data_IF_330530519832
#
_entry.id   IF_330530519832
#
_cell.length_a   1.000
_cell.length_b   1.000
_cell.length_c   1.000
_cell.angle_alpha   90.00
_cell.angle_beta   90.00
_cell.angle_gamma   90.00
#
_symmetry.space_group_name_H-M   'P 1'
#
loop_
_entity.id
_entity.type
_entity.pdbx_description
1 polymer ?
#
# COMPACT_ATOMS: atom_id res chain seq x y z
N UNK A 1 3.43 -41.75 43.84
CA UNK A 1 4.57 -41.18 43.16
C UNK A 1 3.68 -40.72 41.81
N UNK A 2 3.29 -39.52 42.43
CA UNK A 2 2.67 -38.48 41.10
C UNK A 2 3.30 -37.41 40.48
N UNK A 3 3.61 -37.75 39.04
CA UNK A 3 4.66 -37.34 38.31
C UNK A 3 3.29 -35.95 37.58
N UNK A 4 3.77 -34.59 38.33
CA UNK A 4 3.67 -33.25 37.60
C UNK A 4 3.88 -33.43 36.32
N UNK A 5 3.14 -33.36 35.09
CA UNK A 5 3.15 -32.77 33.64
C UNK A 5 2.69 -31.23 33.66
N UNK A 6 4.17 -30.84 33.46
CA UNK A 6 4.46 -29.32 33.70
C UNK A 6 3.79 -28.69 32.36
N UNK A 7 2.94 -28.15 32.47
CA UNK A 7 2.31 -27.04 31.65
C UNK A 7 3.34 -25.69 30.59
N UNK A 8 3.64 -26.17 29.52
CA UNK A 8 4.72 -25.95 28.35
C UNK A 8 4.33 -25.31 27.05
N UNK A 9 3.10 -24.23 27.47
CA UNK A 9 2.25 -23.53 26.05
C UNK A 9 2.46 -22.37 26.42
N UNK A 10 2.98 -21.20 27.29
CA UNK A 10 2.73 -20.17 27.09
C UNK A 10 3.72 -19.66 26.43
N UNK A 11 3.12 -19.61 24.97
CA UNK A 11 3.92 -18.54 23.34
C UNK A 11 4.09 -16.92 24.84
N UNK A 12 5.33 -15.96 24.99
CA UNK A 12 5.37 -15.18 25.26
C UNK A 12 4.41 -13.91 24.13
N UNK A 13 3.75 -13.18 25.00
CA UNK A 13 2.58 -12.34 24.72
C UNK A 13 3.75 -11.10 23.86
N UNK A 14 3.47 -11.19 23.17
CA UNK A 14 4.40 -9.92 22.36
C UNK A 14 4.00 -8.50 22.72
N UNK A 15 5.19 -8.02 23.26
CA UNK A 15 5.05 -6.41 23.91
C UNK A 15 4.31 -5.61 22.60
N UNK A 16 3.17 -4.60 23.41
CA UNK A 16 2.52 -3.83 22.55
C UNK A 16 3.17 -3.34 21.66
N UNK A 17 3.11 -3.04 20.18
CA UNK A 17 3.83 -2.10 19.56
C UNK A 17 4.18 -1.50 19.99
N UNK A 18 4.95 -0.33 20.42
CA UNK A 18 4.96 1.04 20.73
C UNK A 18 4.69 1.93 19.60
N UNK A 19 4.01 2.29 19.09
CA UNK A 19 4.34 3.53 18.15
C UNK A 19 4.69 4.64 18.90
N UNK A 20 6.37 4.51 17.55
CA UNK A 20 7.24 5.61 18.19
C UNK A 20 6.60 6.50 16.87
N UNK A 21 5.57 7.56 16.85
CA UNK A 21 5.37 8.46 15.93
C UNK A 21 6.18 9.81 16.25
N UNK A 22 7.42 9.97 15.45
CA UNK A 22 8.34 11.27 16.12
C UNK A 22 7.22 12.59 15.03
N UNK A 23 7.40 13.34 15.60
CA UNK A 23 6.49 14.58 15.32
C UNK A 23 7.28 15.00 14.17
N UNK A 24 6.81 14.53 12.89
CA UNK A 24 6.93 14.81 12.22
C UNK A 24 6.43 16.50 11.89
N UNK A 25 7.80 17.23 11.25
CA UNK A 25 6.85 18.66 10.77
C UNK A 25 6.36 18.45 9.27
N UNK A 26 5.21 19.65 9.42
CA UNK A 26 4.22 19.41 8.30
C UNK A 26 4.77 18.55 7.36
N UNK A 27 4.30 18.09 6.36
CA UNK A 27 4.59 17.10 5.11
C UNK A 27 4.19 17.89 3.88
N UNK A 28 3.62 19.13 4.14
CA UNK A 28 3.68 19.83 3.12
C UNK A 28 4.43 20.46 2.50
N UNK A 29 5.72 20.90 2.99
CA UNK A 29 7.00 21.39 2.44
C UNK A 29 7.44 20.50 1.26
N UNK A 30 7.66 19.37 2.23
CA UNK A 30 8.45 17.80 1.56
C UNK A 30 7.65 17.87 0.23
N UNK A 31 6.57 17.54 0.14
CA UNK A 31 5.69 17.22 -0.85
C UNK A 31 5.79 17.96 -1.69
N UNK A 32 5.87 19.15 -2.05
CA UNK A 32 6.25 20.70 -2.73
C UNK A 32 7.46 20.06 -3.21
N UNK A 33 8.51 20.50 -2.16
CA UNK A 33 9.67 19.70 -3.12
C UNK A 33 9.85 18.86 -3.77
N UNK A 34 8.93 17.44 -3.10
CA UNK A 34 9.23 16.74 -4.04
C UNK A 34 8.31 16.70 -5.35
N UNK A 35 7.20 16.94 -5.50
CA UNK A 35 6.80 17.68 -6.75
C UNK A 35 7.66 18.35 -7.94
N UNK A 36 8.39 19.62 -7.18
CA UNK A 36 9.28 20.49 -7.79
C UNK A 36 10.40 19.75 -8.42
N UNK A 37 11.06 18.86 -7.51
CA UNK A 37 11.78 18.00 -8.11
C UNK A 37 11.48 17.00 -9.28
N UNK A 38 10.73 16.69 -9.09
CA UNK A 38 9.68 15.62 -10.00
C UNK A 38 9.82 16.37 -11.00
N UNK A 39 9.46 17.58 -11.68
CA UNK A 39 9.35 18.14 -12.74
C UNK A 39 10.59 18.69 -13.31
N UNK A 40 11.72 19.08 -12.16
CA UNK A 40 13.02 19.45 -12.99
C UNK A 40 13.46 18.34 -13.65
N UNK A 41 12.96 16.83 -12.65
CA UNK A 41 13.88 15.30 -13.65
C UNK A 41 13.18 14.79 -14.68
N UNK A 42 11.68 15.49 -14.88
CA UNK A 42 11.00 15.52 -16.06
C UNK A 42 11.39 16.06 -17.25
N UNK A 43 12.34 17.02 -16.85
CA UNK A 43 12.30 18.07 -17.91
C UNK A 43 13.79 17.40 -18.77
N UNK A 44 14.61 16.26 -17.73
CA UNK A 44 15.55 15.50 -18.13
C UNK A 44 15.13 14.72 -19.33
N UNK A 45 16.45 14.32 -20.58
CA UNK A 45 16.24 13.48 -21.36
C UNK A 45 15.56 11.82 -20.97
N UNK A 46 14.83 11.21 -21.19
CA UNK A 46 14.24 10.34 -21.20
C UNK A 46 15.49 9.17 -21.47
N UNK A 47 15.58 8.81 -19.52
CA UNK A 47 16.24 7.25 -19.39
C UNK A 47 17.99 7.99 -19.03
N UNK A 48 17.85 9.43 -19.39
CA UNK A 48 19.06 10.11 -19.09
C UNK A 48 19.61 10.03 -17.09
N UNK A 49 19.72 8.92 -16.85
CA UNK A 49 19.86 8.43 -15.40
C UNK A 49 21.11 9.67 -14.59
N UNK A 50 22.27 10.10 -15.78
CA UNK A 50 23.49 10.84 -15.40
C UNK A 50 22.73 11.91 -15.31
N UNK A 51 22.18 12.98 -15.91
CA UNK A 51 21.93 14.23 -15.80
C UNK A 51 20.49 13.85 -14.44
N UNK A 52 19.65 12.83 -14.66
CA UNK A 52 18.83 12.70 -13.24
C UNK A 52 19.67 12.93 -11.74
N UNK A 53 20.80 11.82 -11.92
CA UNK A 53 21.68 11.67 -10.56
C UNK A 53 22.32 13.37 -10.31
N UNK A 54 22.82 14.41 -11.32
CA UNK A 54 23.00 15.31 -11.09
C UNK A 54 22.09 16.45 -10.17
N UNK A 55 20.59 16.49 -10.82
CA UNK A 55 19.41 17.15 -10.37
C UNK A 55 19.45 16.76 -8.87
N UNK A 56 19.64 15.11 -8.74
CA UNK A 56 18.83 14.32 -7.31
C UNK A 56 20.29 14.94 -6.27
N UNK A 57 21.90 14.53 -6.57
CA UNK A 57 23.18 14.75 -5.83
C UNK A 57 22.78 17.12 -5.43
N UNK A 58 22.25 17.81 -6.28
CA UNK A 58 22.22 19.13 -5.99
C UNK A 58 20.84 19.61 -5.36
N UNK A 59 19.93 18.94 -5.21
CA UNK A 59 18.85 19.08 -4.62
C UNK A 59 18.22 18.26 -3.15
N UNK A 60 18.77 17.38 -3.40
CA UNK A 60 18.53 16.46 -1.47
C UNK A 60 19.54 16.87 -0.93
N UNK A 61 20.28 17.82 -0.98
CA UNK A 61 21.17 18.77 -0.25
C UNK A 61 20.06 19.25 0.52
N UNK A 62 19.25 20.26 0.36
CA UNK A 62 18.36 20.90 0.48
C UNK A 62 17.66 20.97 1.80
N UNK A 63 17.03 21.75 2.81
CA UNK A 63 16.71 21.77 4.13
C UNK A 63 15.12 20.67 3.65
N UNK A 64 14.19 21.54 2.92
CA UNK A 64 12.83 21.20 2.86
C UNK A 64 13.22 19.41 2.43
N UNK A 65 14.12 18.46 2.26
CA UNK A 65 14.19 17.11 2.54
C UNK A 65 14.66 16.76 3.46
N UNK A 66 15.63 17.86 4.30
CA UNK A 66 16.37 17.10 5.84
C UNK A 66 15.40 16.51 6.61
N UNK A 67 14.43 17.07 7.10
CA UNK A 67 13.29 16.34 8.23
C UNK A 67 12.87 15.08 8.23
N UNK A 68 12.65 15.12 6.48
CA UNK A 68 11.84 13.52 6.58
C UNK A 68 12.75 12.45 6.06
N UNK A 69 14.09 12.82 5.92
CA UNK A 69 14.95 11.61 5.28
C UNK A 69 15.92 11.53 6.11
N UNK A 70 16.42 12.32 7.29
CA UNK A 70 16.83 12.03 8.67
C UNK A 70 16.56 10.80 9.63
N UNK A 71 14.45 11.15 9.23
CA UNK A 71 13.57 10.48 10.24
C UNK A 71 13.28 9.10 9.80
N UNK A 72 14.09 8.83 8.85
CA UNK A 72 13.77 7.55 8.20
C UNK A 72 14.80 6.35 9.08
N UNK A 73 14.24 5.12 9.24
CA UNK A 73 15.72 4.81 9.86
C UNK A 73 16.58 4.18 9.34
N UNK A 74 16.91 4.22 7.85
CA UNK A 74 18.43 4.44 7.19
C UNK A 74 18.80 5.83 7.49
N UNK A 75 18.21 6.36 7.99
CA UNK A 75 18.97 7.95 7.79
C UNK A 75 19.10 8.76 6.39
N UNK A 76 19.12 10.42 6.08
CA UNK A 76 19.73 10.60 4.87
C UNK A 76 20.51 10.46 4.08
N UNK A 77 21.76 10.09 4.52
CA UNK A 77 22.89 9.28 3.73
C UNK A 77 22.52 7.64 3.04
N UNK A 78 22.03 7.07 3.73
CA UNK A 78 21.92 5.51 3.13
C UNK A 78 20.63 5.87 2.28
N UNK A 79 19.44 6.54 2.32
CA UNK A 79 18.32 7.08 1.94
C UNK A 79 18.27 7.52 0.36
N UNK A 80 19.28 8.24 0.50
CA UNK A 80 20.23 9.41 -0.60
C UNK A 80 20.69 7.95 -1.87
N UNK A 81 21.71 7.55 -0.79
CA UNK A 81 22.61 6.17 -1.86
C UNK A 81 21.58 5.07 -2.36
N UNK A 82 20.58 4.57 -1.72
CA UNK A 82 19.38 3.98 -2.63
C UNK A 82 18.51 4.37 -3.28
N UNK A 83 18.36 5.71 -3.60
CA UNK A 83 17.78 6.51 -5.10
C UNK A 83 18.46 6.80 -5.53
N UNK A 84 19.98 7.32 -5.76
CA UNK A 84 20.81 6.87 -6.47
C UNK A 84 21.15 5.51 -7.80
N UNK A 85 21.26 4.54 -6.15
CA UNK A 85 21.66 3.25 -6.60
C UNK A 85 19.50 3.11 -7.82
N UNK A 86 19.16 3.05 -7.58
CA UNK A 86 17.25 3.01 -7.87
C UNK A 86 17.50 3.42 -9.66
N UNK A 87 17.58 4.72 -9.41
CA UNK A 87 17.93 5.68 -10.90
C UNK A 87 19.53 5.23 -11.50
N UNK A 88 20.48 5.05 -10.98
CA UNK A 88 21.09 3.91 -12.00
C UNK A 88 21.08 2.84 -12.67
N UNK A 89 20.30 2.09 -11.87
CA UNK A 89 19.59 0.49 -12.52
C UNK A 89 18.31 0.43 -13.11
N UNK A 90 17.69 1.88 -13.42
CA UNK A 90 16.51 1.96 -14.16
C UNK A 90 16.36 1.94 -15.15
N UNK A 91 15.28 0.49 -15.27
CA UNK A 91 15.39 0.17 -16.78
C UNK A 91 14.14 -0.01 -17.33
N UNK A 92 13.47 1.05 -18.13
CA UNK A 92 12.28 0.94 -18.72
C UNK A 92 11.97 -0.44 -19.25
N UNK A 93 10.41 -1.11 -18.83
CA UNK A 93 10.07 -2.33 -19.03
C UNK A 93 8.51 -1.97 -19.85
N UNK A 94 7.97 -3.02 -20.51
CA UNK A 94 6.76 -3.09 -21.58
C UNK A 94 5.58 -3.24 -19.71
N UNK A 95 6.17 -3.84 -18.68
CA UNK A 95 5.48 -3.99 -17.69
C UNK A 95 5.00 -2.65 -17.43
N UNK A 96 5.54 -1.68 -16.93
CA UNK A 96 5.61 -0.53 -17.15
C UNK A 96 5.39 0.80 -17.95
N UNK A 97 4.99 1.30 -18.71
CA UNK A 97 4.78 1.38 -19.94
C UNK A 97 4.82 3.36 -19.66
N UNK A 98 4.04 3.55 -18.35
CA UNK A 98 4.12 4.57 -18.05
C UNK A 98 5.12 4.97 -16.78
N UNK A 99 5.96 4.00 -16.77
CA UNK A 99 7.42 4.47 -15.78
C UNK A 99 7.87 4.79 -16.46
N UNK A 100 8.95 6.08 -15.60
CA UNK A 100 9.77 7.28 -16.25
C UNK A 100 10.57 7.53 -14.85
N UNK A 101 11.83 7.68 -15.06
CA UNK A 101 12.62 8.09 -13.68
C UNK A 101 11.77 9.05 -12.88
N UNK A 102 11.28 10.18 -13.21
CA UNK A 102 10.36 10.87 -12.44
C UNK A 102 9.40 10.17 -11.76
N UNK A 103 8.70 9.17 -12.44
CA UNK A 103 7.83 8.43 -11.70
C UNK A 103 8.73 7.65 -10.51
N UNK A 104 9.85 6.88 -10.77
CA UNK A 104 10.55 6.62 -9.34
C UNK A 104 11.06 7.21 -8.75
N UNK A 105 11.08 8.53 -9.43
CA UNK A 105 11.77 9.38 -7.90
C UNK A 105 10.45 10.06 -6.96
N UNK A 106 9.50 9.99 -7.93
CA UNK A 106 8.04 10.47 -7.00
C UNK A 106 7.76 9.27 -5.92
N UNK A 107 7.82 8.18 -6.47
CA UNK A 107 7.49 6.67 -5.76
C UNK A 107 8.37 6.61 -4.40
N UNK A 108 9.70 6.75 -4.86
CA UNK A 108 10.40 6.36 -3.59
C UNK A 108 10.64 7.20 -2.73
N UNK A 109 10.58 9.00 -2.61
CA UNK A 109 10.64 10.03 -2.19
C UNK A 109 9.19 9.88 -1.37
N UNK A 110 8.06 9.96 -1.88
CA UNK A 110 6.68 10.20 -1.00
C UNK A 110 7.07 8.36 -0.28
N UNK A 111 7.08 7.77 -0.47
CA UNK A 111 7.39 6.37 0.45
C UNK A 111 8.26 6.37 1.43
N UNK A 112 9.09 7.67 1.71
CA UNK A 112 10.08 8.31 2.79
C UNK A 112 8.81 8.48 3.75
N UNK A 113 8.07 9.17 3.52
CA UNK A 113 6.87 9.48 4.74
C UNK A 113 6.42 8.58 5.79
N UNK A 114 6.24 6.99 4.44
CA UNK A 114 5.65 5.41 5.39
C UNK A 114 7.29 4.92 6.22
N UNK A 115 8.12 5.05 5.43
CA UNK A 115 9.41 4.52 5.56
C UNK A 115 9.81 5.41 7.43
N UNK A 116 9.15 6.86 7.62
CA UNK A 116 9.32 6.94 8.87
C UNK A 116 8.14 6.88 9.87
N UNK A 117 7.10 6.42 8.80
CA UNK A 117 5.78 5.74 9.93
C UNK A 117 5.73 4.53 10.38
N UNK A 118 6.35 3.63 9.38
CA UNK A 118 6.23 2.18 9.69
C UNK A 118 7.64 0.97 9.40
N UNK A 119 8.45 1.89 9.14
CA UNK A 119 9.52 1.17 8.72
C UNK A 119 11.17 0.56 10.01
N UNK A 120 10.24 0.86 10.92
CA UNK A 120 10.73 0.23 12.44
C UNK A 120 9.37 -1.12 12.68
N UNK A 121 8.40 -0.83 12.24
CA UNK A 121 7.45 -2.36 12.24
C UNK A 121 7.94 -3.70 11.40
N UNK A 122 8.06 -4.74 12.21
CA UNK A 122 8.24 -5.73 11.35
C UNK A 122 7.52 -6.27 9.98
N UNK A 123 8.69 -6.33 8.88
CA UNK A 123 7.60 -6.85 7.74
C UNK A 123 7.44 -8.41 7.73
N UNK A 124 6.74 -8.46 6.86
CA UNK A 124 6.33 -10.11 6.59
C UNK A 124 7.38 -10.57 5.33
N UNK A 125 8.49 -11.20 5.95
CA UNK A 125 9.70 -11.76 5.02
C UNK A 125 9.33 -12.79 3.96
N UNK A 126 7.63 -13.27 3.92
CA UNK A 126 7.26 -14.31 2.91
C UNK A 126 5.84 -14.41 3.03
N UNK A 127 5.18 -15.42 2.20
CA UNK A 127 4.11 -15.40 1.83
C UNK A 127 3.29 -16.03 3.25
N UNK A 128 3.95 -17.24 4.07
CA UNK A 128 3.48 -17.49 5.20
C UNK A 128 3.65 -16.63 6.55
N UNK A 129 4.47 -16.00 6.47
CA UNK A 129 4.20 -14.79 7.47
C UNK A 129 2.75 -13.89 7.09
N UNK A 130 2.35 -13.66 5.93
CA UNK A 130 0.96 -12.90 5.95
C UNK A 130 0.02 -13.85 5.98
N UNK A 131 0.36 -14.92 5.73
CA UNK A 131 -0.91 -16.11 6.16
C UNK A 131 -1.34 -16.28 7.87
N UNK A 132 -0.12 -16.56 8.18
CA UNK A 132 -0.30 -16.61 10.02
C UNK A 132 -0.17 -15.42 10.39
N UNK A 133 -0.52 -13.99 10.10
CA UNK A 133 0.02 -13.19 10.97
C UNK A 133 -1.95 -12.93 11.74
N UNK A 134 -1.98 -12.96 12.62
CA UNK A 134 -2.74 -12.85 13.36
C UNK A 134 -3.51 -11.64 13.51
N UNK A 135 -2.53 -10.60 13.17
CA UNK A 135 -3.17 -9.30 12.92
C UNK A 135 -3.42 -8.75 11.75
N UNK A 136 -3.39 -9.37 10.98
CA UNK A 136 -4.60 -9.64 9.62
C UNK A 136 -5.73 -10.16 9.40
N UNK A 137 -6.37 -9.43 9.04
CA UNK A 137 -7.72 -9.85 8.52
C UNK A 137 -7.79 -10.48 7.63
N UNK A 138 -8.62 -11.68 7.18
CA UNK A 138 -9.05 -12.16 5.88
C UNK A 138 -9.81 -11.30 4.89
N UNK A 139 -9.47 -11.19 3.92
CA UNK A 139 -10.32 -9.89 3.09
C UNK A 139 -12.36 -10.95 2.84
N UNK A 140 -11.51 -12.04 2.16
CA UNK A 140 -12.85 -13.14 1.62
C UNK A 140 -14.00 -13.24 3.33
N UNK A 141 -13.08 -13.27 4.53
CA UNK A 141 -13.81 -13.41 5.77
C UNK A 141 -15.04 -12.33 5.98
N UNK A 142 -14.33 -11.07 5.73
CA UNK A 142 -14.83 -9.86 5.69
C UNK A 142 -16.13 -9.58 4.74
N UNK A 143 -15.69 -9.99 3.32
CA UNK A 143 -16.84 -10.06 2.28
C UNK A 143 -18.15 -11.15 2.86
N UNK A 144 -17.48 -12.21 2.84
CA UNK A 144 -18.64 -13.07 3.61
C UNK A 144 -19.65 -12.64 4.80
N UNK A 145 -19.34 -11.84 5.69
CA UNK A 145 -19.54 -11.11 6.31
C UNK A 145 -20.41 -9.71 6.14
N UNK A 146 -20.83 -9.78 5.10
CA UNK A 146 -21.37 -7.93 4.68
C UNK A 146 -20.32 -6.97 5.07
N UNK A 147 -19.24 -7.08 5.71
CA UNK A 147 -18.47 -5.65 6.12
C UNK A 147 -17.70 -4.83 5.58
N UNK A 148 -17.55 -5.72 3.76
CA UNK A 148 -16.77 -4.81 3.40
C UNK A 148 -17.58 -3.95 1.95
N UNK A 149 -17.12 -2.95 1.72
CA UNK A 149 -17.74 -1.71 1.39
C UNK A 149 -17.15 -1.52 -0.48
N UNK A 150 -15.68 -2.01 -0.65
CA UNK A 150 -14.77 -1.80 -2.16
C UNK A 150 -14.81 -3.27 -1.95
N UNK A 151 -14.46 -3.21 -3.46
CA UNK A 151 -14.24 -4.39 -4.60
C UNK A 151 -12.66 -5.04 -4.57
N UNK A 152 -12.71 -5.87 -4.61
CA UNK A 152 -11.32 -6.75 -4.90
C UNK A 152 -11.59 -7.97 -6.10
N UNK A 153 -10.55 -8.65 -6.62
CA UNK A 153 -10.46 -10.14 -6.84
C UNK A 153 -9.15 -10.51 -6.73
N UNK A 154 -9.09 -12.06 -6.68
CA UNK A 154 -7.93 -12.78 -6.38
C UNK A 154 -6.88 -13.19 -7.95
N UNK A 155 -5.63 -13.39 -7.42
CA UNK A 155 -4.77 -13.52 -8.95
C UNK A 155 -5.05 -14.92 -9.42
N UNK A 156 -5.04 -14.60 -10.45
CA UNK A 156 -5.53 -16.02 -11.13
C UNK A 156 -4.38 -16.90 -11.17
N UNK A 157 -4.14 -17.94 -10.40
CA UNK A 157 -2.72 -18.87 -10.27
C UNK A 157 -3.05 -20.03 -11.43
N UNK A 158 -3.63 -20.25 -12.04
CA UNK A 158 -4.09 -21.84 -12.60
C UNK A 158 -4.11 -20.84 -14.22
N UNK A 159 -3.83 -21.62 -15.07
CA UNK A 159 -3.74 -21.29 -16.63
C UNK A 159 -5.81 -21.71 -16.91
N UNK A 160 -6.02 -22.19 -16.37
CA UNK A 160 -7.89 -22.39 -16.77
C UNK A 160 -8.02 -20.65 -16.40
N UNK A 161 -8.18 -20.64 -14.86
CA UNK A 161 -8.26 -19.20 -14.49
C UNK A 161 -7.60 -18.03 -15.07
N UNK A 162 -6.61 -18.07 -15.58
CA UNK A 162 -6.17 -16.86 -16.55
C UNK A 162 -7.04 -16.99 -18.13
N UNK A 163 -7.02 -18.08 -18.57
CA UNK A 163 -7.76 -17.97 -20.05
C UNK A 163 -9.60 -17.95 -19.43
N UNK A 164 -10.29 -18.01 -18.10
CA UNK A 164 -11.26 -17.90 -18.09
C UNK A 164 -11.17 -16.45 -18.14
N UNK A 165 -10.73 -15.72 -17.40
CA UNK A 165 -10.46 -13.84 -17.23
C UNK A 165 -10.09 -13.70 -18.07
N UNK A 166 -9.22 -14.21 -19.56
CA UNK A 166 -9.27 -13.82 -20.91
C UNK A 166 -10.28 -13.51 -21.06
N UNK A 167 -11.49 -14.35 -21.49
CA UNK A 167 -12.60 -14.98 -22.33
C UNK A 167 -13.71 -14.22 -21.24
N UNK A 168 -13.45 -13.64 -19.97
CA UNK A 168 -14.48 -12.66 -19.49
C UNK A 168 -14.51 -11.44 -20.20
N UNK A 169 -13.14 -10.95 -20.51
CA UNK A 169 -12.33 -9.82 -20.74
C UNK A 169 -13.22 -9.41 -22.06
N UNK A 170 -12.58 -10.68 -22.72
CA UNK A 170 -13.14 -10.26 -24.38
C UNK A 170 -14.70 -9.71 -24.41
N UNK A 171 -15.95 -11.21 -24.04
CA UNK A 171 -16.89 -11.06 -23.64
C UNK A 171 -17.45 -9.63 -22.91
N UNK A 172 -16.98 -9.16 -22.08
CA UNK A 172 -17.59 -8.22 -21.24
C UNK A 172 -16.75 -7.07 -20.93
N UNK A 173 -16.44 -6.53 -22.11
CA UNK A 173 -14.93 -5.13 -22.08
C UNK A 173 -15.58 -4.12 -21.49
N UNK A 174 -14.62 -4.05 -20.15
CA UNK A 174 -14.67 -2.84 -19.22
C UNK A 174 -15.78 -3.10 -17.78
N UNK A 175 -16.21 -4.19 -17.95
CA UNK A 175 -16.91 -4.96 -16.54
C UNK A 175 -16.37 -4.36 -15.24
N UNK A 176 -14.89 -4.75 -15.68
CA UNK A 176 -13.89 -4.72 -14.65
C UNK A 176 -12.77 -4.35 -14.92
N UNK A 177 -11.76 -3.64 -13.91
CA UNK A 177 -10.82 -3.23 -14.17
C UNK A 177 -9.81 -3.97 -14.35
N UNK A 178 -8.55 -3.43 -15.40
CA UNK A 178 -7.29 -4.76 -15.84
C UNK A 178 -5.99 -4.73 -14.57
N UNK A 179 -6.77 -5.66 -13.43
CA UNK A 179 -5.61 -5.93 -12.74
C UNK A 179 -5.74 -7.34 -12.17
N UNK A 180 -4.33 -7.63 -11.98
CA UNK A 180 -3.72 -9.15 -11.63
C UNK A 180 -4.79 -9.58 -10.56
N UNK A 181 -5.12 -8.86 -9.60
CA UNK A 181 -5.65 -9.42 -8.29
C UNK A 181 -5.13 -9.44 -7.42
N UNK A 182 -5.33 -9.77 -6.18
CA UNK A 182 -4.75 -10.02 -5.18
C UNK A 182 -4.51 -11.20 -5.11
N UNK A 183 -2.73 -10.99 -4.29
CA UNK A 183 -2.32 -12.47 -4.25
C UNK A 183 -2.56 -13.44 -3.19
N UNK A 184 -2.13 -12.24 -1.86
CA UNK A 184 -2.69 -12.44 -0.51
C UNK A 184 -4.46 -11.39 -0.03
N UNK A 185 -5.48 -12.02 -0.10
CA UNK A 185 -6.58 -11.03 0.68
C UNK A 185 -6.35 -10.32 2.11
N UNK A 186 -5.32 -10.21 2.48
CA UNK A 186 -5.13 -10.13 3.60
C UNK A 186 -4.61 -8.80 4.30
N UNK A 187 -5.39 -8.31 4.78
CA UNK A 187 -4.58 -6.30 5.55
C UNK A 187 -5.01 -6.48 7.11
N UNK A 188 -4.67 -5.25 7.65
CA UNK A 188 -4.90 -4.89 8.97
C UNK A 188 -6.49 -4.05 9.07
N UNK A 189 -6.53 -4.72 10.00
CA UNK A 189 -8.43 -4.17 10.31
C UNK A 189 -8.43 -2.56 9.83
N UNK A 190 -7.75 -2.08 10.24
CA UNK A 190 -7.54 -0.66 10.57
C UNK A 190 -7.56 0.10 8.98
N UNK A 191 -6.75 -0.13 8.33
CA UNK A 191 -6.85 -0.08 6.73
C UNK A 191 -8.05 -0.87 6.07
N UNK A 192 -8.59 -1.77 6.36
CA UNK A 192 -10.10 -2.42 5.61
C UNK A 192 -10.77 -1.16 6.18
N UNK A 193 -11.17 -0.60 7.20
CA UNK A 193 -12.21 0.34 8.02
C UNK A 193 -11.95 1.50 7.03
N UNK A 194 -10.65 1.96 6.95
CA UNK A 194 -10.28 3.38 6.04
C UNK A 194 -11.07 2.98 4.88
N UNK A 195 -10.56 2.10 3.90
CA UNK A 195 -10.93 1.91 2.96
C UNK A 195 -12.34 1.42 2.49
N UNK A 196 -13.11 1.19 3.75
CA UNK A 196 -14.58 1.15 3.69
C UNK A 196 -15.20 2.80 3.78
N UNK A 197 -14.50 3.44 4.93
CA UNK A 197 -15.03 4.71 4.43
C UNK A 197 -15.00 5.73 2.67
N UNK A 198 -14.14 5.46 2.68
CA UNK A 198 -13.36 6.07 1.53
C UNK A 198 -14.24 5.58 0.46
N UNK A 199 -14.85 4.16 0.11
CA UNK A 199 -14.93 3.53 -0.38
C UNK A 199 -16.91 4.34 -0.06
N UNK A 200 -17.61 4.26 0.66
CA UNK A 200 -18.42 4.94 1.00
C UNK A 200 -18.84 5.85 0.70
N UNK A 201 -17.78 7.07 1.17
CA UNK A 201 -17.79 8.42 0.77
C UNK A 201 -17.56 8.26 -1.05
N UNK A 202 -17.12 7.68 -1.28
CA UNK A 202 -16.67 7.94 -3.09
C UNK A 202 -17.86 7.34 -3.70
N UNK A 203 -18.67 6.25 -3.15
CA UNK A 203 -19.96 5.77 -3.74
C UNK A 203 -21.11 7.29 -3.59
N UNK A 204 -21.09 7.85 -2.31
CA UNK A 204 -22.05 9.11 -2.15
C UNK A 204 -21.68 10.09 -3.26
N UNK A 205 -20.53 10.62 -4.19
CA UNK A 205 -19.64 11.56 -4.62
C UNK A 205 -19.43 11.35 -6.02
N UNK A 206 -19.69 9.88 -6.36
CA UNK A 206 -19.42 9.63 -7.87
C UNK A 206 -20.52 9.15 -8.76
N UNK A 207 -20.04 9.74 -9.73
CA UNK A 207 -21.33 9.94 -10.74
C UNK A 207 -21.87 8.83 -10.85
N UNK A 208 -23.55 8.47 -11.33
CA UNK A 208 -24.27 7.73 -11.62
C UNK A 208 -23.58 6.55 -12.27
N UNK A 209 -24.07 5.47 -11.80
CA UNK A 209 -23.13 4.28 -12.44
C UNK A 209 -21.81 3.91 -12.56
N UNK A 210 -20.88 4.63 -11.48
CA UNK A 210 -19.95 4.39 -11.40
C UNK A 210 -19.85 2.85 -10.80
N UNK A 211 -19.03 2.52 -10.63
CA UNK A 211 -18.66 1.18 -10.09
C UNK A 211 -18.01 1.38 -8.41
N UNK A 212 -18.44 0.47 -7.39
CA UNK A 212 -17.88 0.55 -5.98
C UNK A 212 -16.07 1.03 -6.13
N UNK A 213 -15.65 1.07 -5.35
CA UNK A 213 -14.03 1.58 -5.28
C UNK A 213 -13.27 0.14 -5.51
N UNK A 214 -12.44 -0.09 -6.39
CA UNK A 214 -11.84 -1.46 -6.15
C UNK A 214 -10.88 -1.38 -6.38
N UNK A 215 -10.26 -2.24 -5.38
CA UNK A 215 -8.52 -2.59 -4.23
C UNK A 215 -7.91 -3.58 -5.22
N UNK A 216 -6.57 -3.17 -5.65
CA UNK A 216 -5.88 -3.70 -6.42
C UNK A 216 -4.18 -5.18 -5.87
N UNK A 217 -4.20 -4.59 -4.68
CA UNK A 217 -3.24 -4.91 -3.53
C UNK A 217 -3.38 -4.69 -2.32
N UNK A 218 -3.29 -5.06 -1.34
CA UNK A 218 -2.87 -4.91 0.12
C UNK A 218 -1.74 -5.62 0.45
N UNK A 219 -1.71 -6.34 1.65
CA UNK A 219 -0.35 -6.67 2.44
C UNK A 219 0.23 -7.85 1.26
N UNK A 220 1.85 -7.85 1.31
CA UNK A 220 2.56 -8.48 0.47
C UNK A 220 3.44 -9.14 1.28
N UNK A 221 4.19 -9.84 1.33
CA UNK A 221 5.56 -10.62 1.78
C UNK A 221 6.80 -9.47 0.82
N UNK A 222 7.83 -9.45 1.60
CA UNK A 222 9.38 -8.95 1.07
C UNK A 222 9.17 -9.85 0.09
N UNK A 223 9.30 -11.09 -0.06
CA UNK A 223 9.68 -12.21 -0.70
C UNK A 223 8.86 -11.74 -2.00
N UNK A 224 7.55 -11.03 -1.92
CA UNK A 224 6.40 -11.37 -3.39
C UNK A 224 7.14 -9.56 -3.67
N UNK A 225 7.20 -8.57 -3.52
CA UNK A 225 7.97 -7.61 -3.67
C UNK A 225 9.00 -7.37 -4.55
N UNK A 226 10.08 -8.35 -3.96
CA UNK A 226 10.73 -9.07 -4.44
C UNK A 226 11.09 -9.40 -6.12
N UNK A 227 9.94 -10.19 -5.83
CA UNK A 227 9.73 -11.04 -7.21
C UNK A 227 8.63 -9.73 -7.90
N UNK A 228 7.94 -8.76 -7.50
CA UNK A 228 7.16 -7.84 -8.64
C UNK A 228 8.48 -7.01 -8.98
N UNK A 229 9.69 -6.58 -8.30
CA UNK A 229 10.75 -5.62 -9.36
C UNK A 229 11.25 -6.81 -9.90
N UNK A 230 11.97 -8.37 -9.62
CA UNK A 230 11.95 -8.79 -10.87
C UNK A 230 11.15 -8.96 -12.20
N UNK A 231 10.19 -8.75 -12.06
CA UNK A 231 8.90 -8.73 -13.18
C UNK A 231 8.72 -7.67 -14.11
N UNK A 232 9.98 -6.27 -13.31
CA UNK A 232 10.05 -5.05 -13.99
C UNK A 232 8.96 -3.98 -13.05
N UNK A 233 8.33 -4.01 -12.22
CA UNK A 233 7.55 -3.56 -11.55
C UNK A 233 8.25 -2.14 -10.68
N UNK A 234 7.99 -0.97 -10.35
CA UNK A 234 8.55 -0.25 -9.57
C UNK A 234 8.60 -0.49 -7.92
N UNK A 235 8.70 -1.70 -7.59
CA UNK A 235 8.38 -2.31 -6.35
C UNK A 235 10.05 -1.96 -5.45
N UNK A 236 9.83 -0.75 -4.69
CA UNK A 236 10.57 -0.51 -4.03
C UNK A 236 10.73 -1.40 -2.19
N UNK A 237 11.77 -0.89 -1.69
CA UNK A 237 11.88 -1.64 -0.13
C UNK A 237 12.59 -0.54 0.56
N UNK A 238 12.16 -0.74 1.59
CA UNK A 238 11.23 -0.84 2.70
C UNK A 238 9.89 -0.43 2.03
N UNK A 239 8.43 -1.23 1.98
CA UNK A 239 7.37 -0.63 1.60
C UNK A 239 6.14 -1.26 2.57
N UNK A 240 5.70 -0.12 2.88
CA UNK A 240 4.38 -0.29 3.98
C UNK A 240 3.27 -1.20 3.36
N UNK A 241 3.20 -2.15 2.35
CA UNK A 241 2.52 -3.21 1.95
C UNK A 241 2.51 -3.99 3.05
N UNK A 242 4.10 -4.38 3.28
CA UNK A 242 5.11 -5.57 3.87
C UNK A 242 4.71 -5.56 5.24
N UNK A 243 3.96 -4.36 5.86
CA UNK A 243 4.10 -4.21 6.87
C UNK A 243 2.32 -4.20 7.17
N UNK A 244 1.33 -4.18 6.31
CA UNK A 244 -0.05 -4.51 6.15
C UNK A 244 -0.68 -3.23 5.84
N UNK A 245 -0.43 -2.04 6.07
CA UNK A 245 -0.99 -0.45 6.17
C UNK A 245 -1.13 0.07 5.20
N UNK A 246 -0.84 -0.64 4.01
CA UNK A 246 -0.85 -0.05 2.89
C UNK A 246 -1.84 -0.96 1.74
N UNK A 247 -2.59 -0.48 1.10
CA UNK A 247 -3.13 -0.80 0.11
C UNK A 247 -3.15 0.59 -1.64
N UNK A 248 -3.26 -0.37 -2.70
CA UNK A 248 -3.19 0.19 -4.07
C UNK A 248 -4.62 -0.17 -4.53
N UNK A 249 -5.22 1.14 -5.33
CA UNK A 249 -6.25 1.69 -5.60
C UNK A 249 -6.18 2.09 -7.25
N UNK A 250 -7.89 1.18 -8.03
CA UNK A 250 -7.39 1.05 -9.36
C UNK A 250 -7.55 2.99 -9.50
N UNK A 251 -7.04 3.22 -10.36
CA UNK A 251 -6.66 5.06 -10.87
C UNK A 251 -7.43 5.23 -12.35
N UNK A 252 -7.23 4.24 -13.50
CA UNK A 252 -7.31 4.21 -14.78
C UNK A 252 -8.74 4.24 -15.10
N UNK A 253 -9.49 2.95 -14.78
CA UNK A 253 -10.66 2.53 -15.34
C UNK A 253 -11.61 3.70 -14.99
N UNK A 254 -11.61 4.43 -13.67
CA UNK A 254 -12.45 5.34 -13.25
C UNK A 254 -12.60 6.65 -14.43
N UNK A 255 -11.99 6.66 -15.04
CA UNK A 255 -11.65 7.55 -16.68
C UNK A 255 -12.97 7.25 -16.66
N UNK A 256 -13.14 6.27 -17.93
CA UNK A 256 -14.72 5.40 -18.39
C UNK A 256 -15.93 6.53 -17.68
N UNK A 257 -16.07 6.49 -16.59
CA UNK A 257 -16.71 6.96 -15.78
C UNK A 257 -17.39 8.03 -15.22
N UNK A 258 -16.18 9.00 -15.50
CA UNK A 258 -15.36 10.73 -14.95
C UNK A 258 -15.29 10.66 -13.87
N UNK A 259 -15.50 9.55 -12.77
CA UNK A 259 -15.00 9.48 -11.61
C UNK A 259 -13.76 9.39 -10.96
N UNK A 260 -12.88 9.41 -12.28
CA UNK A 260 -11.03 9.73 -11.54
C UNK A 260 -10.99 10.51 -11.19
N UNK A 261 -11.11 11.65 -11.55
CA UNK A 261 -10.88 13.08 -10.66
C UNK A 261 -11.24 13.08 -9.01
N UNK A 262 -13.01 12.90 -9.57
CA UNK A 262 -13.51 12.92 -7.82
C UNK A 262 -12.80 12.14 -6.96
N UNK A 263 -12.24 10.69 -7.23
CA UNK A 263 -11.47 9.69 -6.33
C UNK A 263 -10.21 10.17 -6.17
N UNK A 264 -9.58 11.30 -6.71
CA UNK A 264 -8.18 11.80 -6.98
C UNK A 264 -8.58 13.00 -5.61
N UNK A 265 -9.72 13.77 -5.76
CA UNK A 265 -9.82 14.36 -4.99
C UNK A 265 -10.39 13.63 -3.77
N UNK A 266 -11.03 13.28 -3.56
CA UNK A 266 -11.32 12.44 -2.15
C UNK A 266 -9.84 12.17 -1.55
N UNK A 267 -8.89 11.60 -2.20
CA UNK A 267 -8.20 10.72 -1.70
C UNK A 267 -6.45 12.21 -1.13
N UNK A 268 -6.64 12.91 -2.14
CA UNK A 268 -5.81 13.81 -1.58
C UNK A 268 -6.68 14.96 -0.32
N UNK A 269 -7.86 15.17 -0.08
CA UNK A 269 -8.14 15.08 1.08
C UNK A 269 -8.24 14.84 2.39
N UNK A 270 -8.21 13.34 2.14
CA UNK A 270 -8.02 12.56 2.99
C UNK A 270 -6.51 12.72 3.48
N UNK A 271 -5.51 12.69 2.57
CA UNK A 271 -3.83 13.02 2.49
C UNK A 271 -4.11 14.56 3.67
N UNK A 272 -4.85 15.64 3.11
CA UNK A 272 -4.28 17.20 3.80
C UNK A 272 -4.88 16.96 5.32
N UNK A 273 -6.26 16.32 5.67
CA UNK A 273 -6.63 15.64 6.84
C UNK A 273 -5.66 15.03 7.55
N UNK A 274 -4.42 14.84 6.77
CA UNK A 274 -3.47 14.13 7.76
C UNK A 274 -3.46 12.54 7.77
N UNK A 275 -4.96 11.84 7.35
CA UNK A 275 -4.85 10.70 7.96
C UNK A 275 -4.27 9.39 6.91
N UNK A 276 -3.50 9.93 5.62
CA UNK A 276 -3.07 8.57 4.65
C UNK A 276 -1.86 9.78 3.99
N UNK A 277 -0.77 8.91 3.46
CA UNK A 277 -0.30 9.28 2.14
C UNK A 277 -0.49 9.04 0.76
N UNK A 278 -0.28 9.51 0.29
CA UNK A 278 -0.83 9.20 -1.32
C UNK A 278 0.19 9.50 -2.28
N UNK A 279 0.28 8.16 -3.44
CA UNK A 279 1.15 8.04 -4.26
C UNK A 279 0.40 7.77 -5.30
N UNK A 280 0.59 9.02 -6.64
CA UNK A 280 0.04 8.37 -7.88
C UNK A 280 1.09 7.70 -8.38
N UNK A 281 1.38 6.58 -8.50
CA UNK A 281 1.96 5.50 -9.34
C UNK A 281 1.55 5.42 -10.82
N UNK A 282 0.53 6.02 -11.37
CA UNK A 282 0.67 5.98 -12.60
C UNK A 282 -0.44 4.89 -12.94
N UNK A 283 -0.48 3.74 -12.50
CA UNK A 283 -1.54 3.01 -12.67
C UNK A 283 -2.22 2.54 -11.65
N UNK A 284 -2.24 2.94 -10.16
CA UNK A 284 -2.63 3.10 -9.13
C UNK A 284 -2.76 3.97 -8.09
N UNK A 285 -3.26 4.12 -7.42
CA UNK A 285 -3.43 5.10 -6.03
C UNK A 285 -2.99 4.18 -4.97
N UNK A 286 -1.58 4.24 -4.28
CA UNK A 286 -1.15 3.50 -3.69
C UNK A 286 -1.02 4.97 -2.02
N UNK A 287 -1.95 4.10 -1.51
CA UNK A 287 -2.10 4.64 -0.08
C UNK A 287 -1.94 3.90 0.93
N UNK A 288 -1.04 4.58 2.34
CA UNK A 288 -0.67 4.24 2.83
C UNK A 288 -1.40 4.81 4.56
N UNK A 289 -1.56 4.42 5.68
CA UNK A 289 -2.68 5.06 6.66
C UNK A 289 -1.91 5.71 7.50
N UNK A 290 -1.80 6.68 8.34
CA UNK A 290 -1.06 6.75 9.32
C UNK A 290 -1.29 6.38 10.61
N UNK A 291 -0.20 6.29 10.79
CA UNK A 291 -0.26 5.82 12.81
C UNK A 291 -1.12 6.43 13.48
N UNK A 292 -1.50 7.62 13.57
CA UNK A 292 -2.17 8.57 14.36
C UNK A 292 -3.91 8.56 14.11
N UNK A 293 -3.61 8.39 12.73
CA UNK A 293 -5.00 8.19 12.23
C UNK A 293 -6.00 6.56 12.55
N UNK A 294 -5.07 5.92 12.72
CA UNK A 294 -5.14 4.69 13.15
C UNK A 294 -5.98 4.64 14.91
N UNK A 295 -5.59 5.79 15.78
CA UNK A 295 -5.85 5.75 16.87
C UNK A 295 -7.27 6.97 17.46
N UNK A 296 -7.41 7.67 16.24
CA UNK A 296 -8.59 8.71 16.24
C UNK A 296 -9.71 8.14 15.93
N UNK A 297 -9.49 6.92 15.56
CA UNK A 297 -10.79 5.95 14.33
C UNK A 297 -11.36 5.31 15.58
N UNK A 298 -11.28 5.51 16.94
CA UNK A 298 -12.69 4.82 17.92
C UNK A 298 -13.83 4.51 17.80
N UNK A 299 -14.39 4.74 16.68
CA UNK A 299 -15.76 4.32 15.61
C UNK A 299 -15.58 2.75 15.31
N UNK A 300 -14.70 2.20 14.85
CA UNK A 300 -14.61 1.13 14.15
C UNK A 300 -15.63 0.25 14.98
N UNK A 301 -16.61 -0.39 14.11
CA UNK A 301 -17.37 -1.49 14.22
C UNK A 301 -16.01 -2.43 14.28
N UNK A 302 -16.21 -3.08 15.40
CA UNK A 302 -15.06 -3.95 15.71
C UNK A 302 -15.05 -5.00 14.51
N UNK A 303 -14.31 -5.07 14.08
CA UNK A 303 -14.18 -6.49 12.87
C UNK A 303 -13.56 -7.68 13.32
N UNK A 304 -14.53 -8.27 14.36
CA UNK A 304 -14.31 -9.10 15.11
C UNK A 304 -14.41 -10.68 14.18
N UNK A 305 -12.90 -11.08 14.00
CA UNK A 305 -13.33 -12.43 13.15
C UNK A 305 -13.87 -13.68 14.52
N UNK A 306 -15.17 -13.94 13.86
CA UNK A 306 -16.11 -14.93 14.63
C UNK A 306 -15.55 -16.49 15.01
N UNK A 307 -14.16 -16.73 15.09
CA UNK A 307 -13.13 -17.88 15.23
C UNK A 307 -13.62 -18.13 16.89
N UNK A 308 -14.19 -16.91 17.71
CA UNK A 308 -14.47 -17.15 19.00
C UNK A 308 -15.76 -17.88 19.32
N UNK A 309 -16.58 -17.81 18.87
CA UNK A 309 -18.08 -18.43 19.06
C UNK A 309 -18.24 -19.65 18.27
N UNK A 310 -17.45 -20.53 18.58
CA UNK A 310 -18.33 -21.96 18.49
C UNK A 310 -17.34 -23.06 18.74
N UNK A 311 -17.26 -23.64 20.45
CA UNK A 311 -17.46 -24.41 20.59
C UNK A 311 -17.53 -24.77 22.43
N UNK A 312 -19.43 -24.48 22.28
CA UNK A 312 -19.61 -25.14 23.46
C UNK A 312 -20.17 -26.25 23.56
N UNK A 313 -19.86 -27.47 24.29
CA UNK A 313 -19.99 -28.76 24.73
C UNK A 313 -21.51 -29.15 24.15
N UNK A 314 -22.28 -30.02 23.70
CA UNK A 314 -23.09 -30.83 23.49
C UNK A 314 -23.11 -31.05 24.97
N UNK A 315 -24.98 -31.23 25.48
CA UNK A 315 -24.91 -31.30 26.64
C UNK A 315 -25.24 -32.93 26.66
N UNK A 316 -24.60 -33.95 27.29
CA UNK A 316 -24.81 -35.23 26.86
C UNK A 316 -26.12 -36.01 27.65
#
# INVERSE_FOLDING_TARGET
MTLLLADQDRRPSRPPIEHFSPCLPSLGPFRAAVSDLVTEVAQAAPNDSTSVERILSKRLDQDDFAAVLEATPDGRNVTVAKLLFEVRNYEPTTQNATSTLASLVRIFMLAQIEAVWWGRTHSYQNDGDVRDAAELVDLDEVAENEQLRFCYRHQAMTLVARAARSAERRALPGRSPRTAGLWLPKARPQLVAWLNDVADEFEQIAPDRTPPLWVTSVARSVEHQLHLKSLGYIALLPSSHCVGYAADIEMKWYRRFHAHRILRGLLLDRQRAGEVNVIDEGQAWHVCVRPDAISGLGGFREIVPQRQRSRAPLPG
#
